data_IF_314136689271
#
_entry.id   IF_314136689271
#
_cell.length_a   1.000
_cell.length_b   1.000
_cell.length_c   1.000
_cell.angle_alpha   90.00
_cell.angle_beta   90.00
_cell.angle_gamma   90.00
#
_symmetry.space_group_name_H-M   'P 1'
#
loop_
_entity.id
_entity.type
_entity.pdbx_description
1 polymer ?
#
# COMPACT_ATOMS: atom_id res chain seq x y z
N UNK A 1 29.05 -12.64 -4.13
CA UNK A 1 28.04 -12.71 -5.02
C UNK A 1 26.74 -12.64 -4.49
N UNK A 2 25.98 -11.92 -3.93
CA UNK A 2 24.98 -12.69 -2.74
C UNK A 2 23.51 -11.87 -3.88
N UNK A 3 22.92 -12.99 -4.34
CA UNK A 3 21.67 -12.53 -5.20
C UNK A 3 21.05 -12.11 -4.16
N UNK A 4 20.23 -11.27 -4.35
CA UNK A 4 18.55 -11.19 -4.14
C UNK A 4 17.90 -12.54 -4.43
N UNK A 5 17.73 -12.55 -2.83
CA UNK A 5 16.77 -13.76 -2.78
C UNK A 5 15.54 -13.62 -3.89
N UNK A 6 14.56 -14.09 -4.10
CA UNK A 6 13.59 -13.33 -5.12
C UNK A 6 12.42 -14.36 -4.30
N UNK A 7 11.57 -13.95 -3.00
CA UNK A 7 10.64 -14.32 -2.52
C UNK A 7 9.43 -15.28 -3.29
N UNK A 8 9.30 -16.13 -3.45
CA UNK A 8 7.88 -16.81 -3.52
C UNK A 8 6.72 -16.23 -3.81
N UNK A 9 6.22 -16.41 -5.00
CA UNK A 9 4.89 -15.27 -5.24
C UNK A 9 3.45 -15.15 -4.35
N UNK A 10 3.77 -17.04 -3.42
CA UNK A 10 2.68 -17.23 -2.44
C UNK A 10 2.58 -16.38 -0.99
N UNK A 11 3.83 -16.36 -0.44
CA UNK A 11 4.26 -15.58 0.20
C UNK A 11 3.77 -14.18 0.56
N UNK A 12 3.49 -13.17 -0.76
CA UNK A 12 3.92 -11.80 -1.02
C UNK A 12 1.75 -11.92 -1.33
N UNK A 13 1.17 -13.17 -1.62
CA UNK A 13 -0.25 -12.85 -1.31
C UNK A 13 -0.85 -13.10 -0.61
N UNK A 14 0.06 -13.92 0.63
CA UNK A 14 0.09 -13.75 2.59
C UNK A 14 -0.05 -12.63 2.87
N UNK A 15 1.32 -12.08 2.47
CA UNK A 15 1.54 -10.66 2.97
C UNK A 15 0.17 -9.59 2.92
N UNK A 16 -0.63 -9.68 1.34
CA UNK A 16 -1.10 -8.50 0.96
C UNK A 16 -2.85 -9.43 1.66
N UNK A 17 -2.83 -10.07 2.08
CA UNK A 17 -4.06 -10.84 2.46
C UNK A 17 -3.99 -10.20 4.02
N UNK A 18 -3.22 -10.59 4.72
CA UNK A 18 -2.64 -9.68 6.18
C UNK A 18 -3.25 -8.77 6.29
N UNK A 19 -2.36 -7.41 5.41
CA UNK A 19 -2.45 -5.68 5.45
C UNK A 19 -4.14 -5.76 5.08
N UNK A 20 -4.96 -6.78 4.89
CA UNK A 20 -6.31 -6.52 4.51
C UNK A 20 -7.00 -7.07 5.64
N UNK A 21 -6.69 -8.36 6.34
CA UNK A 21 -7.22 -8.67 7.10
C UNK A 21 -6.98 -7.44 8.77
N UNK A 22 -7.57 -6.51 8.72
CA UNK A 22 -7.06 -5.63 9.84
C UNK A 22 -8.19 -6.31 11.36
N UNK A 23 -7.78 -7.39 12.03
CA UNK A 23 -8.19 -7.24 13.52
C UNK A 23 -6.66 -7.49 14.09
N UNK A 24 -6.73 -7.30 14.94
CA UNK A 24 -5.34 -7.51 16.36
C UNK A 24 -4.20 -7.37 15.68
N UNK A 25 -3.36 -6.72 16.55
CA UNK A 25 -1.90 -7.08 17.11
C UNK A 25 -0.62 -7.28 16.76
N UNK A 26 0.24 -6.63 17.21
CA UNK A 26 1.73 -6.79 17.37
C UNK A 26 2.77 -7.16 16.49
N UNK A 27 3.77 -6.09 15.96
CA UNK A 27 4.76 -6.28 15.87
C UNK A 27 5.68 -7.25 15.16
N UNK A 28 5.95 -7.65 13.81
CA UNK A 28 7.33 -8.13 13.10
C UNK A 28 8.21 -7.41 13.30
N UNK A 29 9.58 -7.88 13.58
CA UNK A 29 10.95 -7.05 13.62
C UNK A 29 11.71 -6.94 12.35
N UNK A 30 12.49 -6.99 12.41
CA UNK A 30 13.70 -5.46 11.47
C UNK A 30 14.28 -5.92 10.09
N UNK A 31 13.84 -6.28 9.25
CA UNK A 31 14.79 -6.11 7.84
C UNK A 31 14.52 -4.96 7.34
N UNK A 32 14.75 -3.81 7.26
CA UNK A 32 14.14 -2.44 6.79
C UNK A 32 14.56 -2.26 5.55
N UNK A 33 14.39 -2.92 3.84
CA UNK A 33 14.60 -2.24 2.86
C UNK A 33 13.43 -1.17 2.74
N UNK A 34 13.78 0.37 2.11
CA UNK A 34 13.61 0.75 2.54
C UNK A 34 11.76 0.86 2.26
N UNK A 35 11.10 1.43 3.44
CA UNK A 35 9.45 0.92 3.25
C UNK A 35 8.19 1.92 2.51
N UNK A 36 9.45 2.60 1.61
CA UNK A 36 8.49 3.31 0.65
C UNK A 36 8.30 2.58 -0.78
N UNK A 37 9.47 1.87 -1.13
CA UNK A 37 9.73 0.74 -2.30
C UNK A 37 9.44 -0.54 -1.88
N UNK A 38 9.05 -1.12 -1.05
CA UNK A 38 8.17 -2.24 -0.09
C UNK A 38 6.43 -1.75 -0.59
N UNK A 39 6.48 -0.04 -0.54
CA UNK A 39 5.04 0.24 -0.42
C UNK A 39 4.69 0.09 -1.78
N UNK A 40 5.73 1.00 -2.59
CA UNK A 40 5.37 0.79 -4.17
C UNK A 40 5.74 -0.09 -4.69
N UNK A 41 6.08 -1.35 -4.35
CA UNK A 41 6.45 -3.03 -4.75
C UNK A 41 4.82 -3.37 -4.62
N UNK A 42 4.27 -3.51 -3.35
CA UNK A 42 2.88 -3.90 -2.97
C UNK A 42 1.79 -3.34 -3.14
N UNK A 43 2.15 -2.27 -3.50
CA UNK A 43 1.23 -0.88 -4.32
C UNK A 43 0.94 -1.74 -6.03
N UNK A 44 2.08 -1.78 -6.72
CA UNK A 44 2.00 -2.77 -8.15
C UNK A 44 0.84 -3.91 -7.74
N UNK A 45 1.53 -4.83 -6.95
CA UNK A 45 0.90 -6.11 -6.50
C UNK A 45 -0.33 -6.12 -6.57
N UNK A 46 -1.09 -4.58 -5.67
CA UNK A 46 -2.46 -4.46 -5.42
C UNK A 46 -3.40 -4.04 -6.71
N UNK A 47 -2.60 -3.31 -7.44
CA UNK A 47 -3.74 -2.73 -8.60
C UNK A 47 -3.71 -3.62 -10.08
N UNK A 48 -2.63 -4.62 -9.91
CA UNK A 48 -2.81 -6.40 -10.78
C UNK A 48 -1.68 -4.89 -12.46
N UNK A 49 -1.64 -6.26 -13.13
CA UNK A 49 -1.68 -6.11 -14.42
C UNK A 49 -2.81 -4.93 -15.30
N UNK A 50 -2.07 -3.69 -15.98
CA UNK A 50 -2.81 -2.96 -16.73
C UNK A 50 -3.30 -2.11 -15.98
N UNK A 51 -2.62 -1.73 -14.90
CA UNK A 51 -3.34 -0.69 -13.70
C UNK A 51 -2.67 0.72 -14.94
N UNK A 52 -3.24 1.89 -14.07
CA UNK A 52 -3.40 3.10 -14.90
C UNK A 52 -3.02 4.65 -14.09
N UNK A 53 -2.61 5.73 -14.13
CA UNK A 53 -2.54 6.63 -13.20
C UNK A 53 -3.85 6.79 -13.13
N UNK A 54 -4.54 7.37 -11.84
CA UNK A 54 -5.68 8.14 -12.08
C UNK A 54 -6.01 9.35 -12.67
N UNK A 55 -6.98 9.80 -13.32
CA UNK A 55 -6.89 10.76 -14.08
C UNK A 55 -6.78 12.02 -13.13
N UNK A 56 -7.08 12.41 -12.02
CA UNK A 56 -6.56 13.29 -11.01
C UNK A 56 -5.38 13.03 -9.92
N UNK A 57 -4.51 13.37 -10.83
CA UNK A 57 -2.54 12.97 -10.56
C UNK A 57 -2.35 14.45 -9.77
N UNK A 58 -3.03 15.81 -9.99
CA UNK A 58 -2.95 16.97 -9.34
C UNK A 58 -3.09 17.01 -7.58
N UNK A 59 -4.08 15.97 -7.35
CA UNK A 59 -4.47 15.80 -6.36
C UNK A 59 -4.39 14.32 -5.60
N UNK A 60 -4.07 13.41 -6.30
CA UNK A 60 -2.83 12.33 -5.85
C UNK A 60 -1.84 11.25 -7.04
N UNK A 61 -0.71 12.43 -6.40
CA UNK A 61 0.33 12.19 -7.36
C UNK A 61 0.76 10.48 -7.56
N UNK A 62 1.25 9.79 -8.45
CA UNK A 62 1.40 8.39 -8.83
C UNK A 62 0.63 7.41 -8.16
N UNK A 63 -0.60 8.28 -7.95
CA UNK A 63 -1.46 7.09 -7.65
C UNK A 63 -2.62 6.35 -8.96
N UNK A 64 -2.54 5.15 -8.46
CA UNK A 64 -2.61 3.98 -9.70
C UNK A 64 -4.32 3.18 -9.27
N UNK A 65 -4.93 3.24 -10.36
CA UNK A 65 -5.96 2.47 -10.22
C UNK A 65 -6.04 1.00 -10.84
N UNK A 66 -6.20 -0.02 -10.78
CA UNK A 66 -6.35 -1.10 -11.69
C UNK A 66 -7.07 -1.26 -12.93
N UNK A 67 -7.11 -2.41 -13.51
CA UNK A 67 -7.58 -2.39 -14.62
C UNK A 67 -9.38 -2.15 -14.71
N UNK A 68 -10.05 -3.24 -13.73
CA UNK A 68 -11.15 -3.10 -13.65
C UNK A 68 -11.82 -2.25 -12.70
N UNK A 69 -11.35 -1.50 -12.44
CA UNK A 69 -11.24 -0.08 -11.56
C UNK A 69 -11.79 -0.62 -9.98
N UNK A 70 -11.39 -1.60 -9.45
CA UNK A 70 -11.89 -1.56 -8.24
C UNK A 70 -11.04 -1.64 -6.91
N UNK A 71 -9.65 -1.65 -7.25
CA UNK A 71 -8.40 -1.23 -6.45
C UNK A 71 -7.91 -0.18 -6.88
N UNK A 72 -7.87 0.82 -6.03
CA UNK A 72 -6.67 2.23 -5.73
C UNK A 72 -5.49 2.11 -5.25
N UNK A 73 -3.83 2.18 -5.44
CA UNK A 73 -3.39 2.44 -4.65
C UNK A 73 -2.38 3.87 -4.77
N UNK A 74 -2.68 4.27 -3.27
CA UNK A 74 -2.29 5.51 -3.05
C UNK A 74 -0.90 5.51 -2.51
N UNK A 75 0.43 5.92 -2.95
CA UNK A 75 1.67 6.10 -2.56
C UNK A 75 1.71 6.74 -1.21
N UNK A 76 2.72 6.45 -0.61
CA UNK A 76 3.37 6.92 0.94
C UNK A 76 3.26 8.72 0.63
N UNK A 77 2.33 9.16 1.39
CA UNK A 77 2.07 10.40 1.54
C UNK A 77 2.01 11.30 2.96
N UNK A 78 2.71 12.32 2.86
CA UNK A 78 2.27 13.14 4.56
C UNK A 78 1.04 13.25 4.86
N UNK A 79 0.98 12.83 6.02
CA UNK A 79 -0.77 13.58 6.50
C UNK A 79 -0.77 13.91 7.83
N UNK A 80 -0.36 15.65 7.76
CA UNK A 80 0.04 16.31 8.42
C UNK A 80 -0.94 16.23 9.63
N UNK A 81 -2.13 15.65 9.60
CA UNK A 81 -3.20 16.01 10.23
C UNK A 81 -4.32 14.74 11.09
N UNK A 82 -3.18 13.50 10.74
CA UNK A 82 -2.92 12.09 11.05
C UNK A 82 -3.15 12.42 12.65
N UNK A 83 -4.03 11.62 13.66
CA UNK A 83 -3.60 11.47 14.76
C UNK A 83 -2.39 10.49 15.20
N UNK A 84 -1.37 10.76 15.93
CA UNK A 84 0.05 10.49 16.02
C UNK A 84 -0.32 8.76 16.62
N UNK A 85 -1.17 8.60 17.22
CA UNK A 85 -1.35 7.15 17.70
C UNK A 85 -2.10 6.38 16.50
N UNK A 86 -2.30 6.61 15.01
CA UNK A 86 -2.94 5.79 13.98
C UNK A 86 -1.78 5.61 12.66
N UNK A 87 -0.98 7.49 13.01
CA UNK A 87 0.18 7.09 12.45
C UNK A 87 1.29 7.91 12.82
N UNK A 88 1.88 7.63 13.36
CA UNK A 88 3.44 7.48 14.30
C UNK A 88 4.43 8.12 13.75
N UNK A 89 4.59 7.94 12.09
CA UNK A 89 5.39 8.68 11.26
C UNK A 89 4.89 9.77 10.52
N UNK A 90 3.77 9.53 10.38
CA UNK A 90 3.08 10.81 9.41
C UNK A 90 2.99 10.49 8.32
N UNK A 91 3.53 9.18 7.51
CA UNK A 91 3.86 9.07 6.52
C UNK A 91 2.87 7.89 6.40
N UNK A 92 1.79 7.62 5.06
CA UNK A 92 1.15 6.44 5.30
C UNK A 92 1.08 6.39 3.34
N UNK A 93 0.70 4.81 2.98
CA UNK A 93 0.43 4.38 2.16
C UNK A 93 -1.19 3.36 1.85
N UNK A 94 -1.96 4.02 0.82
CA UNK A 94 -2.72 3.74 1.32
C UNK A 94 -3.32 2.19 0.23
N UNK A 95 -4.19 1.19 0.59
CA UNK A 95 -5.16 0.56 -0.37
C UNK A 95 -6.48 0.38 -0.39
N UNK A 96 -6.75 0.76 -1.70
CA UNK A 96 -8.41 1.67 -1.35
C UNK A 96 -9.30 0.32 -2.34
N UNK A 97 -10.31 -0.06 -2.02
CA UNK A 97 -10.92 -0.95 -2.61
C UNK A 97 -12.38 0.27 -2.70
N UNK A 98 -12.59 -0.20 -3.66
CA UNK A 98 -14.13 0.64 -4.45
C UNK A 98 -15.37 0.02 -4.92
N UNK A 99 -16.15 0.55 -4.82
CA UNK A 99 -17.21 -0.25 -6.25
C UNK A 99 -18.42 0.74 -6.17
N UNK A 100 -18.53 0.68 -7.86
CA UNK A 100 -19.16 2.25 -8.74
C UNK A 100 -18.37 3.36 -8.14
N UNK A 101 -17.50 3.72 -7.96
CA UNK A 101 -16.54 4.79 -7.42
C UNK A 101 -16.67 5.12 -5.73
N UNK A 102 -17.17 4.55 -4.79
CA UNK A 102 -17.44 4.11 -3.82
C UNK A 102 -16.77 3.78 -2.95
N UNK A 103 -15.80 4.32 -2.21
CA UNK A 103 -15.37 3.48 -1.49
C UNK A 103 -15.59 2.38 -0.60
N UNK A 104 -15.26 0.98 -0.25
CA UNK A 104 -15.74 0.08 0.31
C UNK A 104 -14.55 -0.73 1.55
N UNK A 105 -13.95 -0.61 1.41
CA UNK A 105 -12.15 -0.75 2.16
C UNK A 105 -11.35 -0.06 1.81
N UNK A 106 -10.14 0.64 3.36
CA UNK A 106 -9.33 1.01 2.75
C UNK A 106 -7.61 0.74 3.78
N UNK A 107 -7.29 -0.47 3.86
CA UNK A 107 -5.97 -0.62 4.31
C UNK A 107 -4.67 0.24 4.11
N UNK A 108 -4.07 0.61 5.64
CA UNK A 108 -3.44 1.31 5.48
C UNK A 108 -1.62 0.72 5.47
N UNK A 109 -0.55 1.43 5.44
CA UNK A 109 0.74 1.18 5.37
C UNK A 109 1.62 2.14 6.09
N UNK A 110 1.93 2.51 7.31
CA UNK A 110 2.75 3.15 7.88
C UNK A 110 3.98 3.23 7.48
N UNK A 111 4.42 4.45 7.18
CA UNK A 111 5.70 4.12 6.27
C UNK A 111 6.94 5.14 7.53
N UNK A 112 8.23 4.15 7.80
CA UNK A 112 9.44 5.09 8.20
C UNK A 112 9.32 6.01 8.03
N UNK A 113 10.20 7.13 8.09
CA UNK A 113 11.42 8.12 8.06
C UNK A 113 12.17 7.65 7.56
#
# INVERSE_FOLDING_TARGET
STHPAERDPEEETGLLADLMADEEADNPSPDKREKKEEAERLGQIWVGDGAKLVTNQKDCPGCLISADGLRIYRPPSEKPNALEHLNPTGIQANFVQQKDGKITGNAHMSIEK
#
